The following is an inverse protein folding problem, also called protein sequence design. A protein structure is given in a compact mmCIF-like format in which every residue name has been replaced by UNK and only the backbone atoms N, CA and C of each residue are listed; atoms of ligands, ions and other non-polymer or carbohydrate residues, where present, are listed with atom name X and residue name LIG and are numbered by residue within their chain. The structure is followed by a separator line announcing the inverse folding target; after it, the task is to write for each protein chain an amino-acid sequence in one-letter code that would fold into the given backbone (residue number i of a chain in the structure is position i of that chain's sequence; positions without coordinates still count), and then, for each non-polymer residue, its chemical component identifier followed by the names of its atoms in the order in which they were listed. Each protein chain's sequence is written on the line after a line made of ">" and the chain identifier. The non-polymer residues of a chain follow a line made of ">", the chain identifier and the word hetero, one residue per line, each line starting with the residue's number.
data_IF_225456665438
#
_entry.id   IF_225456665438
#
_cell.length_a   1.000
_cell.length_b   1.000
_cell.length_c   1.000
_cell.angle_alpha   90.00
_cell.angle_beta   90.00
_cell.angle_gamma   90.00
#
_symmetry.space_group_name_H-M   'P 1'
#
loop_
_entity.id
_entity.type
_entity.pdbx_description
1 polymer ?
#
# COMPACT_ATOMS: atom_id res chain seq x y z
N UNK A 1 21.52 -9.40 -31.44
CA UNK A 1 21.70 -8.83 -29.92
C UNK A 1 21.02 -7.20 -29.94
N UNK A 2 20.06 -6.91 -30.54
CA UNK A 2 19.62 -5.04 -30.78
C UNK A 2 18.42 -5.53 -30.36
N UNK A 3 17.43 -5.93 -29.53
CA UNK A 3 15.78 -5.43 -29.65
C UNK A 3 15.35 -5.74 -27.95
N UNK A 4 15.95 -4.46 -27.54
CA UNK A 4 15.76 -4.52 -25.88
C UNK A 4 15.69 -2.82 -24.91
N UNK A 5 15.58 -2.02 -26.18
CA UNK A 5 15.56 -0.56 -25.93
C UNK A 5 14.11 -0.06 -26.47
N UNK A 6 12.79 -0.46 -26.64
CA UNK A 6 11.88 0.16 -27.12
C UNK A 6 10.71 -0.09 -26.34
N UNK A 7 10.82 0.08 -25.02
CA UNK A 7 9.07 0.81 -24.57
C UNK A 7 9.84 1.54 -23.42
N UNK A 8 10.65 2.50 -23.58
CA UNK A 8 10.54 3.38 -22.34
C UNK A 8 10.12 4.64 -23.43
N UNK A 9 8.72 4.23 -23.69
CA UNK A 9 7.43 5.13 -23.88
C UNK A 9 7.90 5.99 -22.92
N UNK A 10 8.19 7.43 -23.04
CA UNK A 10 8.75 8.41 -21.88
C UNK A 10 7.31 8.79 -21.77
N UNK A 11 6.56 9.11 -21.13
CA UNK A 11 5.42 9.57 -20.82
C UNK A 11 5.35 10.84 -20.85
N UNK A 12 4.61 11.56 -21.20
CA UNK A 12 5.61 12.87 -22.66
C UNK A 12 4.74 14.30 -21.18
N UNK A 13 5.03 14.47 -20.59
CA UNK A 13 4.20 15.25 -19.64
C UNK A 13 4.60 14.84 -18.07
N UNK A 14 5.36 15.04 -17.06
CA UNK A 14 5.51 14.74 -15.93
C UNK A 14 5.45 15.23 -14.99
N UNK A 15 4.09 16.00 -14.17
CA UNK A 15 4.18 16.96 -13.16
C UNK A 15 5.04 16.33 -11.99
N UNK A 16 5.65 16.76 -11.05
CA UNK A 16 5.78 16.71 -10.21
C UNK A 16 5.57 16.89 -8.87
N UNK A 17 4.79 16.37 -7.72
CA UNK A 17 4.05 17.32 -6.58
C UNK A 17 4.78 16.81 -5.30
N UNK A 18 5.23 17.33 -4.34
CA UNK A 18 5.12 16.67 -3.37
C UNK A 18 3.99 16.96 -2.07
N UNK A 19 3.93 16.01 -1.59
CA UNK A 19 2.87 15.96 -0.25
C UNK A 19 3.02 16.75 0.67
N UNK A 20 1.65 17.44 1.38
CA UNK A 20 2.17 18.87 2.09
C UNK A 20 0.82 18.21 3.21
N UNK A 21 1.62 19.00 4.23
CA UNK A 21 0.84 18.75 5.97
C UNK A 21 -0.67 19.19 5.79
N UNK A 22 -0.85 20.16 4.50
CA UNK A 22 -2.23 20.80 4.18
C UNK A 22 -2.90 20.12 3.06
N UNK A 23 -4.13 20.27 2.71
CA UNK A 23 -5.02 20.06 1.19
C UNK A 23 -4.92 20.98 0.24
N UNK A 24 -4.45 20.61 -0.64
CA UNK A 24 -3.58 21.42 -2.07
C UNK A 24 -5.01 21.12 -2.97
N UNK A 25 -5.49 21.94 -3.68
CA UNK A 25 -6.44 21.51 -5.34
C UNK A 25 -5.40 22.15 -6.53
N UNK A 26 -5.31 20.86 -7.50
CA UNK A 26 -5.12 21.37 -8.52
C UNK A 26 -6.02 21.23 -9.52
N UNK A 27 -5.80 21.83 -10.45
CA UNK A 27 -7.01 22.04 -11.63
C UNK A 27 -5.82 22.21 -12.75
N UNK A 28 -6.14 21.54 -13.82
CA UNK A 28 -4.94 21.34 -15.00
C UNK A 28 -6.19 20.93 -16.70
N UNK A 29 -5.49 21.10 -17.65
CA UNK A 29 -6.27 20.56 -18.63
C UNK A 29 -5.26 19.70 -19.10
N UNK A 30 -5.13 18.51 -19.90
CA UNK A 30 -3.92 17.66 -20.63
C UNK A 30 -4.54 17.74 -22.25
N UNK A 31 -3.80 18.53 -22.66
CA UNK A 31 -4.20 17.98 -24.10
C UNK A 31 -3.55 16.81 -24.91
N UNK A 32 -2.73 15.74 -24.39
CA UNK A 32 -1.84 14.61 -24.82
C UNK A 32 -1.96 14.07 -23.38
N UNK A 33 -1.75 13.11 -23.78
CA UNK A 33 -1.18 11.64 -22.63
C UNK A 33 -0.31 12.41 -21.94
N UNK A 34 -0.71 11.95 -20.72
CA UNK A 34 0.78 12.87 -19.45
C UNK A 34 0.73 11.65 -18.50
N UNK A 35 1.23 12.39 -17.29
CA UNK A 35 1.12 11.86 -16.25
C UNK A 35 1.64 12.73 -14.76
N UNK A 36 1.08 12.41 -13.73
CA UNK A 36 1.35 13.40 -12.48
C UNK A 36 1.73 12.55 -11.25
N UNK A 37 3.11 12.73 -10.98
CA UNK A 37 3.76 11.88 -9.95
C UNK A 37 3.43 12.62 -8.51
N UNK A 38 3.20 11.87 -7.42
CA UNK A 38 3.04 12.32 -6.23
C UNK A 38 4.01 12.01 -5.31
N UNK A 39 4.60 12.83 -4.79
CA UNK A 39 6.14 12.11 -3.78
C UNK A 39 5.01 12.09 -2.64
N UNK A 40 4.92 10.89 -2.01
CA UNK A 40 4.68 11.29 -0.39
C UNK A 40 5.75 11.02 0.61
N UNK A 41 5.81 12.21 1.65
CA UNK A 41 6.45 12.10 2.90
C UNK A 41 5.62 12.46 4.07
N UNK A 42 4.06 12.36 3.65
CA UNK A 42 3.69 13.29 5.15
C UNK A 42 2.23 12.21 4.66
N UNK A 43 2.14 11.47 6.40
CA UNK A 43 0.71 10.79 6.49
C UNK A 43 -0.16 11.45 7.91
N UNK A 44 -1.54 10.72 7.79
CA UNK A 44 -1.79 10.06 7.19
C UNK A 44 -2.03 11.16 5.52
N UNK A 45 -2.19 10.27 4.01
CA UNK A 45 -2.45 11.32 2.38
C UNK A 45 -3.83 10.92 2.13
N UNK A 46 -4.13 12.12 1.99
CA UNK A 46 -4.98 12.09 0.83
C UNK A 46 -5.55 12.23 -0.23
N UNK A 47 -5.50 11.36 -1.64
CA UNK A 47 -6.10 11.84 -2.78
C UNK A 47 -7.71 11.92 -3.31
N UNK A 48 -8.52 12.92 -3.33
CA UNK A 48 -9.94 12.88 -3.72
C UNK A 48 -9.64 13.58 -5.37
N UNK A 49 -10.18 12.66 -6.02
CA UNK A 49 -10.36 12.75 -7.61
C UNK A 49 -11.54 13.35 -8.19
N UNK A 50 -11.25 14.57 -8.31
CA UNK A 50 -12.49 15.66 -8.75
C UNK A 50 -13.28 15.13 -9.96
N UNK A 51 -12.29 15.05 -10.87
CA UNK A 51 -12.35 15.13 -12.50
C UNK A 51 -11.21 14.74 -12.77
N UNK A 52 -11.28 13.30 -13.74
CA UNK A 52 -9.90 13.08 -14.59
C UNK A 52 -10.40 12.36 -15.85
N UNK A 53 -9.22 12.29 -16.73
CA UNK A 53 -9.50 12.20 -18.30
C UNK A 53 -10.25 10.65 -17.72
N UNK A 54 -11.01 10.10 -19.12
CA UNK A 54 -11.31 8.57 -18.70
C UNK A 54 -10.25 7.42 -19.18
N UNK A 55 -9.85 6.45 -18.65
CA UNK A 55 -9.09 5.51 -18.79
C UNK A 55 -7.90 6.22 -18.04
N UNK A 56 -7.86 6.78 -17.00
CA UNK A 56 -6.90 7.04 -16.48
C UNK A 56 -6.25 6.03 -15.09
N UNK A 57 -5.12 5.73 -14.89
CA UNK A 57 -4.44 4.78 -14.00
C UNK A 57 -3.60 5.17 -13.23
N UNK A 58 -4.33 4.77 -11.65
CA UNK A 58 -3.32 5.32 -10.68
C UNK A 58 -2.58 4.07 -10.26
N UNK A 59 -1.38 4.33 -10.38
CA UNK A 59 0.12 3.47 -10.11
C UNK A 59 0.40 3.69 -8.86
N UNK A 60 0.87 2.81 -7.74
CA UNK A 60 0.58 2.95 -6.49
C UNK A 60 2.19 2.15 -5.90
N UNK A 61 3.13 3.21 -5.70
CA UNK A 61 4.16 2.36 -5.69
C UNK A 61 5.09 2.77 -3.97
N UNK A 62 5.62 1.72 -3.66
CA UNK A 62 5.54 1.48 -2.01
C UNK A 62 7.80 1.45 -2.08
N UNK A 63 7.90 1.91 -0.75
CA UNK A 63 9.25 1.50 -0.37
C UNK A 63 9.39 0.78 1.15
N UNK A 64 10.23 -0.01 1.48
CA UNK A 64 10.51 -0.68 2.90
C UNK A 64 12.04 0.14 3.02
N UNK A 65 12.32 0.64 2.17
CA UNK A 65 13.91 1.13 2.70
C UNK A 65 13.80 2.71 1.81
N UNK A 66 13.35 3.23 1.13
CA UNK A 66 13.49 4.78 0.88
C UNK A 66 13.74 4.39 -0.27
N UNK A 67 14.99 3.03 -0.56
CA UNK A 67 16.13 3.41 -2.10
C UNK A 67 15.31 2.48 -3.29
N UNK A 68 14.39 1.96 -2.99
CA UNK A 68 14.00 0.85 -3.96
C UNK A 68 12.12 1.18 -3.93
N UNK A 69 11.92 1.47 -5.03
CA UNK A 69 10.23 1.71 -5.23
C UNK A 69 9.57 0.60 -6.19
N UNK A 70 8.67 -0.25 -5.67
CA UNK A 70 8.13 -1.41 -6.34
C UNK A 70 6.67 -1.32 -6.50
N UNK A 71 6.21 -1.02 -7.53
CA UNK A 71 4.87 -1.07 -7.64
C UNK A 71 4.17 -2.56 -7.12
N UNK A 72 3.06 -1.55 -6.60
CA UNK A 72 2.09 -2.64 -5.55
C UNK A 72 0.59 -2.22 -6.09
N UNK A 73 0.45 -1.72 -6.11
CA UNK A 73 -0.82 -2.02 -6.90
C UNK A 73 -0.74 -0.62 -8.35
N UNK A 74 -1.84 -1.19 -8.96
CA UNK A 74 -2.18 -0.31 -10.70
C UNK A 74 -3.76 -0.45 -10.69
N UNK A 75 -4.76 0.48 -10.43
CA UNK A 75 -6.00 0.87 -10.19
C UNK A 75 -6.34 1.88 -11.50
N UNK A 76 -7.63 1.58 -12.02
CA UNK A 76 -8.30 2.30 -12.87
C UNK A 76 -9.02 3.38 -11.64
N UNK A 77 -8.80 4.56 -12.57
CA UNK A 77 -9.07 5.65 -11.75
C UNK A 77 -10.74 5.62 -11.41
N UNK A 78 -11.43 5.81 -12.07
CA UNK A 78 -13.16 5.12 -12.16
C UNK A 78 -13.37 4.38 -11.52
N UNK A 79 -12.68 3.24 -10.92
CA UNK A 79 -12.80 2.04 -9.72
C UNK A 79 -12.64 3.01 -8.28
N UNK A 80 -12.07 3.54 -8.13
CA UNK A 80 -11.67 4.35 -6.90
C UNK A 80 -13.22 5.36 -6.92
N UNK A 81 -14.27 5.58 -5.84
CA UNK A 81 -15.47 6.49 -5.32
C UNK A 81 -14.92 8.04 -5.90
N UNK A 82 -14.21 8.13 -4.75
CA UNK A 82 -13.92 9.77 -4.88
C UNK A 82 -12.56 10.28 -4.02
N UNK A 83 -12.74 9.48 -2.71
CA UNK A 83 -11.38 9.23 -2.14
C UNK A 83 -10.92 8.17 -2.07
N UNK A 84 -9.48 8.07 -2.27
CA UNK A 84 -7.75 7.51 -2.03
C UNK A 84 -6.88 8.01 -1.07
N UNK A 85 -7.38 6.55 0.11
CA UNK A 85 -6.33 7.02 1.96
C UNK A 85 -5.33 5.69 1.56
N UNK A 86 -3.97 6.51 2.19
CA UNK A 86 -2.91 6.24 1.97
C UNK A 86 -2.52 6.08 3.60
N UNK A 87 -2.07 5.17 3.98
CA UNK A 87 -1.40 5.08 5.43
C UNK A 87 -0.09 4.62 5.81
N UNK A 88 0.87 4.15 4.54
CA UNK A 88 2.03 3.62 4.93
C UNK A 88 2.77 4.22 4.78
N UNK A 89 3.99 3.71 5.30
CA UNK A 89 5.42 5.08 4.65
C UNK A 89 5.68 4.77 4.06
N UNK A 90 6.14 5.80 3.04
CA UNK A 90 6.94 5.92 1.24
C UNK A 90 5.82 4.97 1.01
N UNK A 91 5.45 6.45 0.25
CA UNK A 91 4.59 5.81 -1.35
C UNK A 91 4.82 7.27 -2.24
N UNK A 92 5.22 6.22 -3.91
CA UNK A 92 4.91 7.30 -4.67
C UNK A 92 3.80 6.89 -5.88
N UNK A 93 3.00 8.10 -5.77
CA UNK A 93 1.69 8.01 -6.81
C UNK A 93 1.85 8.39 -8.03
N UNK A 94 1.82 7.66 -8.76
CA UNK A 94 1.56 7.85 -10.84
C UNK A 94 0.19 8.52 -11.04
N UNK A 95 -0.53 9.08 -11.31
CA UNK A 95 -1.68 9.21 -12.17
C UNK A 95 -1.16 9.36 -13.64
N UNK A 96 -1.30 8.23 -14.40
CA UNK A 96 -1.07 8.15 -16.11
C UNK A 96 -2.10 8.06 -16.86
N UNK A 97 -2.51 9.37 -17.22
CA UNK A 97 -3.22 10.36 -18.39
C UNK A 97 -2.88 9.48 -19.51
N UNK A 98 -3.99 8.63 -19.91
CA UNK A 98 -4.43 8.04 -21.06
C UNK A 98 -4.88 8.61 -22.70
N UNK A 99 -5.67 10.01 -22.06
CA UNK A 99 -6.66 10.75 -22.57
C UNK A 99 -6.35 11.87 -22.59
N UNK A 100 -6.56 13.38 -23.64
CA UNK A 100 -7.01 14.34 -23.25
C UNK A 100 -7.96 14.84 -22.30
N UNK A 101 -8.07 15.75 -21.59
CA UNK A 101 -9.23 16.15 -20.86
C UNK A 101 -8.69 16.97 -19.70
N UNK A 102 -10.33 17.48 -19.00
CA UNK A 102 -9.76 18.17 -17.69
C UNK A 102 -9.12 17.17 -16.58
N UNK A 103 -8.11 17.73 -15.96
CA UNK A 103 -7.50 17.13 -14.53
C UNK A 103 -8.07 18.03 -13.70
N UNK A 104 -8.76 17.08 -12.12
CA UNK A 104 -8.63 18.01 -11.21
C UNK A 104 -8.77 17.14 -9.73
N UNK A 105 -7.79 17.26 -8.98
CA UNK A 105 -7.74 16.32 -7.95
C UNK A 105 -7.24 17.31 -6.44
N UNK A 106 -7.81 16.93 -5.54
CA UNK A 106 -7.60 17.83 -4.29
C UNK A 106 -6.38 16.66 -3.51
N UNK A 107 -5.39 17.18 -2.98
CA UNK A 107 -4.26 16.01 -2.35
C UNK A 107 -3.66 16.77 -1.23
N UNK A 108 -3.57 15.77 -0.17
CA UNK A 108 -2.55 16.23 1.09
C UNK A 108 -2.91 16.05 2.31
N UNK A 109 -2.56 16.29 3.33
CA UNK A 109 -2.75 15.49 4.74
C UNK A 109 -3.78 16.19 5.80
N UNK A 110 -4.30 16.03 6.66
CA UNK A 110 -5.51 16.57 8.16
C UNK A 110 -4.92 15.97 9.20
N UNK A 111 -3.37 16.31 9.01
CA UNK A 111 -2.77 15.83 10.53
C UNK A 111 -3.50 16.42 11.72
N UNK A 112 -3.66 16.23 12.64
CA UNK A 112 -4.51 16.11 13.80
C UNK A 112 -5.99 17.39 13.43
N UNK A 113 -6.68 16.98 12.65
CA UNK A 113 -7.94 17.40 12.38
C UNK A 113 -8.70 15.80 12.16
N UNK A 114 -9.75 16.14 12.24
CA UNK A 114 -10.79 14.92 11.71
C UNK A 114 -11.26 13.80 12.41
N UNK A 115 -10.63 13.68 13.65
CA UNK A 115 -9.75 12.62 14.30
C UNK A 115 -10.92 11.58 14.61
N UNK A 116 -12.67 11.91 14.29
CA UNK A 116 -13.90 11.23 14.47
C UNK A 116 -14.34 11.09 12.98
N UNK A 117 -13.75 11.31 12.09
CA UNK A 117 -14.28 11.26 10.48
C UNK A 117 -14.19 12.31 9.66
N UNK A 118 -14.04 12.46 8.32
CA UNK A 118 -14.27 13.69 7.25
C UNK A 118 -14.96 12.94 6.14
N UNK A 119 -16.31 13.69 5.92
CA UNK A 119 -16.80 14.13 5.04
C UNK A 119 -16.30 14.90 3.77
N UNK A 120 -15.47 14.18 2.83
CA UNK A 120 -15.07 14.52 1.57
C UNK A 120 -16.37 14.70 0.39
N UNK A 121 -16.62 15.87 -0.12
CA UNK A 121 -17.48 16.09 -1.72
C UNK A 121 -17.26 17.33 -2.49
N UNK A 122 -17.01 16.88 -3.87
CA UNK A 122 -16.82 17.40 -4.78
C UNK A 122 -18.32 17.95 -5.70
N UNK A 123 -19.35 17.42 -4.79
CA UNK A 123 -20.70 18.23 -5.38
C UNK A 123 -20.51 19.70 -5.36
N UNK A 124 -21.47 20.44 -6.70
CA UNK A 124 -21.79 21.52 -6.76
C UNK A 124 -22.26 21.93 -5.83
N UNK A 125 -23.56 21.33 -5.73
CA UNK A 125 -24.87 21.46 -4.80
C UNK A 125 -25.46 20.69 -3.82
N UNK A 126 -25.06 20.75 -2.47
CA UNK A 126 -25.09 19.80 -1.44
C UNK A 126 -24.89 20.26 -0.17
N UNK A 127 -26.08 19.88 1.00
CA UNK A 127 -26.21 20.22 2.32
C UNK A 127 -25.82 18.70 3.37
N UNK A 128 -24.91 18.50 3.34
CA UNK A 128 -24.57 17.85 5.18
C UNK A 128 -25.31 18.37 6.05
N UNK A 129 -25.52 17.97 6.91
CA UNK A 129 -26.32 17.71 8.23
C UNK A 129 -25.87 16.68 9.10
N UNK A 130 -25.07 17.45 10.29
CA UNK A 130 -24.94 16.75 11.09
C UNK A 130 -25.80 17.29 12.22
N UNK A 131 -26.05 16.04 13.33
CA UNK A 131 -27.04 16.32 14.23
C UNK A 131 -27.09 15.10 15.26
N UNK A 132 -27.22 15.41 16.71
CA UNK A 132 -27.10 14.61 18.14
C UNK A 132 -28.11 13.06 17.62
N UNK A 133 -29.63 13.30 16.58
CA UNK A 133 -30.28 12.23 16.73
C UNK A 133 -30.16 11.34 16.11
N UNK A 134 -29.08 11.87 14.86
CA UNK A 134 -29.17 11.05 13.61
C UNK A 134 -28.12 9.55 14.36
N UNK A 135 -28.86 8.70 13.33
CA UNK A 135 -28.12 7.65 12.70
C UNK A 135 -26.68 7.39 11.83
N UNK A 136 -25.32 6.56 12.32
CA UNK A 136 -24.59 6.88 11.54
C UNK A 136 -23.43 7.45 11.55
N UNK A 137 -23.03 7.86 10.18
CA UNK A 137 -21.80 9.17 10.12
C UNK A 137 -22.30 10.23 10.60
N UNK A 138 -23.70 11.14 10.06
CA UNK A 138 -24.10 12.54 10.62
C UNK A 138 -24.51 12.51 11.82
N UNK A 139 -24.14 11.65 12.61
CA UNK A 139 -24.67 11.68 14.24
C UNK A 139 -23.62 12.53 14.77
N UNK A 140 -24.04 13.10 15.50
CA UNK A 140 -22.41 14.00 16.68
C UNK A 140 -22.94 14.00 18.16
N UNK A 141 -21.60 12.90 18.64
CA UNK A 141 -21.46 12.17 19.91
C UNK A 141 -20.46 13.37 21.09
N UNK A 142 -20.63 13.15 21.76
CA UNK A 142 -19.17 13.92 23.18
C UNK A 142 -17.71 13.78 22.50
N UNK A 143 -17.39 14.77 22.57
CA UNK A 143 -16.03 14.97 21.88
C UNK A 143 -15.74 14.37 20.69
N UNK A 144 -16.47 15.08 20.01
CA UNK A 144 -16.53 14.55 18.38
C UNK A 144 -15.39 16.06 17.58
N UNK A 145 -14.89 15.45 16.56
CA UNK A 145 -13.70 16.04 15.94
C UNK A 145 -14.12 15.47 14.58
N UNK A 146 -15.15 16.01 13.72
CA UNK A 146 -15.17 15.76 12.26
C UNK A 146 -15.05 16.71 11.30
N UNK A 147 -15.01 16.51 10.00
CA UNK A 147 -14.91 17.47 9.06
C UNK A 147 -15.96 16.95 7.88
N UNK A 148 -15.92 18.43 7.44
CA UNK A 148 -16.40 18.63 6.29
C UNK A 148 -15.67 19.32 5.00
N UNK A 149 -15.29 18.73 4.24
CA UNK A 149 -14.24 18.90 2.97
C UNK A 149 -14.83 19.28 1.36
N UNK A 150 -15.05 19.95 1.29
CA UNK A 150 -15.35 20.51 -0.10
C UNK A 150 -14.23 20.79 -0.91
N UNK A 151 -14.00 19.32 -1.85
CA UNK A 151 -12.86 19.42 -2.72
C UNK A 151 -12.82 19.95 -4.04
N UNK A 152 -14.11 20.89 -4.62
CA UNK A 152 -14.55 21.24 -6.00
C UNK A 152 -13.42 22.31 -6.07
N UNK A 153 -12.24 22.44 -6.95
CA UNK A 153 -11.81 23.88 -6.90
C UNK A 153 -12.44 25.39 -7.30
N UNK A 154 -13.58 25.70 -6.65
CA UNK A 154 -13.69 26.49 -7.19
C UNK A 154 -14.80 27.60 -6.04
N UNK A 155 -15.01 28.54 -6.17
CA UNK A 155 -15.81 29.48 -5.63
C UNK A 155 -17.14 29.66 -5.15
N UNK A 156 -16.89 29.07 -3.48
CA UNK A 156 -17.90 28.43 -3.59
C UNK A 156 -19.05 29.40 -1.98
N UNK A 157 -20.54 29.28 -2.43
CA UNK A 157 -21.47 29.76 -1.40
C UNK A 157 -21.18 29.13 -0.55
N UNK A 158 -21.71 29.24 0.78
CA UNK A 158 -21.96 28.71 1.86
C UNK A 158 -22.66 29.44 2.79
N UNK A 159 -24.09 28.32 2.92
CA UNK A 159 -24.96 28.50 4.12
C UNK A 159 -25.01 27.43 4.81
N UNK A 160 -24.32 28.46 6.31
CA UNK A 160 -24.11 27.78 7.60
C UNK A 160 -25.22 27.99 8.53
N UNK A 161 -26.21 26.78 9.26
CA UNK A 161 -26.99 27.00 9.89
C UNK A 161 -26.47 25.81 11.13
N UNK A 162 -26.20 26.61 12.32
CA UNK A 162 -25.62 26.17 13.70
C UNK A 162 -27.07 26.18 15.03
N UNK A 163 -27.46 25.34 15.14
CA UNK A 163 -28.30 25.40 16.69
C UNK A 163 -27.48 24.46 17.89
N UNK A 164 -27.96 25.11 19.10
CA UNK A 164 -27.61 24.47 20.33
C UNK A 164 -26.48 23.78 20.41
N UNK A 165 -25.08 24.32 19.95
CA UNK A 165 -23.73 23.57 19.42
C UNK A 165 -23.30 23.83 21.15
N UNK A 166 -22.67 23.31 21.93
CA UNK A 166 -22.09 22.78 22.89
C UNK A 166 -20.40 22.71 22.34
N UNK A 167 -20.11 23.35 21.50
CA UNK A 167 -19.01 23.13 20.54
C UNK A 167 -17.79 24.65 19.65
N UNK A 168 -17.60 24.26 18.82
CA UNK A 168 -16.73 25.12 17.93
C UNK A 168 -17.39 24.61 16.39
N UNK A 169 -17.31 25.44 15.41
CA UNK A 169 -16.99 24.92 14.10
C UNK A 169 -16.22 26.00 13.78
N UNK A 170 -14.87 25.23 12.85
CA UNK A 170 -14.03 26.28 12.25
C UNK A 170 -14.07 26.01 10.65
N UNK A 171 -14.36 27.29 10.38
CA UNK A 171 -13.40 27.24 8.60
C UNK A 171 -12.27 27.36 9.00
N UNK A 172 -11.37 26.61 7.72
CA UNK A 172 -9.57 26.81 7.37
C UNK A 172 -9.54 27.10 6.18
N UNK A 173 -9.05 27.61 5.69
CA UNK A 173 -8.59 27.99 4.06
C UNK A 173 -7.04 27.95 3.99
N UNK A 174 -6.38 27.03 3.57
CA UNK A 174 -5.02 27.05 3.00
C UNK A 174 -4.48 26.34 4.08
N UNK A 175 -5.11 25.46 4.76
CA UNK A 175 -4.36 25.03 6.01
C UNK A 175 -4.81 25.84 6.91
N UNK A 176 -5.29 26.68 7.50
CA UNK A 176 -5.18 28.32 8.42
C UNK A 176 -6.50 28.32 8.90
N UNK A 177 -6.92 28.47 9.85
CA UNK A 177 -8.35 29.00 10.45
C UNK A 177 -9.00 30.20 10.06
N UNK A 178 -9.72 30.50 9.41
CA UNK A 178 -10.28 31.49 8.85
C UNK A 178 -11.30 32.30 9.24
N UNK A 179 -12.32 31.34 9.69
CA UNK A 179 -13.63 31.88 10.78
C UNK A 179 -13.86 31.07 11.78
N UNK A 180 -14.10 31.10 12.75
CA UNK A 180 -14.47 30.34 13.79
C UNK A 180 -16.25 30.70 14.22
N UNK A 181 -16.96 29.97 14.42
CA UNK A 181 -18.74 30.24 14.71
C UNK A 181 -19.08 28.90 16.08
N UNK A 182 -19.74 29.66 16.59
CA UNK A 182 -20.02 28.80 17.85
C UNK A 182 -21.62 29.79 18.39
N UNK A 183 -22.39 28.53 19.58
CA UNK A 183 -23.59 29.14 19.40
C UNK A 183 -24.90 28.48 18.39
N UNK A 184 -25.77 29.23 18.07
CA UNK A 184 -26.58 29.42 17.32
C UNK A 184 -26.55 30.47 16.53
N UNK A 185 -26.43 29.75 15.36
CA UNK A 185 -26.02 31.09 13.72
C UNK A 185 -26.81 30.67 12.53
N UNK A 186 -27.25 31.74 12.13
CA UNK A 186 -27.32 31.53 10.59
C UNK A 186 -26.75 32.38 10.07
N UNK A 187 -25.74 31.77 8.68
CA UNK A 187 -24.73 32.65 8.24
C UNK A 187 -24.79 32.12 6.87
N UNK A 188 -24.80 33.33 5.66
CA UNK A 188 -24.37 33.10 4.29
C UNK A 188 -23.20 33.98 3.93
N UNK A 189 -22.17 33.46 3.00
CA UNK A 189 -21.18 33.91 2.80
C UNK A 189 -20.12 33.23 1.48
N UNK A 190 -19.55 34.07 0.98
CA UNK A 190 -18.36 33.22 -0.53
C UNK A 190 -17.30 32.69 0.36
N UNK A 191 -16.78 31.77 -0.03
CA UNK A 191 -15.38 31.64 0.62
C UNK A 191 -14.67 30.95 -1.02
N UNK A 192 -13.35 31.42 -0.98
CA UNK A 192 -12.65 31.01 -2.92
C UNK A 192 -12.05 29.92 -2.19
N UNK A 193 -12.52 28.59 -2.56
CA UNK A 193 -11.30 27.40 -2.49
C UNK A 193 -10.82 26.73 -3.83
N UNK A 194 -10.56 27.80 -5.07
CA UNK A 194 -10.31 27.56 -6.09
C UNK A 194 -8.41 27.07 -5.97
N UNK A 195 -8.03 27.09 -4.66
CA UNK A 195 -6.34 26.58 -4.33
C UNK A 195 -6.28 25.85 -3.52
N UNK A 196 -7.16 25.58 -2.42
CA UNK A 196 -7.43 25.03 -0.79
C UNK A 196 -8.42 24.93 -1.11
N UNK A 197 -9.30 23.39 -0.33
CA UNK A 197 -10.12 23.38 -0.21
C UNK A 197 -10.94 23.60 0.74
N UNK A 198 -12.09 24.20 0.60
CA UNK A 198 -12.61 24.78 2.59
C UNK A 198 -13.32 23.30 3.06
N UNK A 199 -12.67 23.24 4.17
CA UNK A 199 -12.72 22.77 5.68
C UNK A 199 -13.66 22.98 6.73
N UNK A 200 -14.37 22.36 6.75
CA UNK A 200 -15.36 22.78 8.08
C UNK A 200 -14.87 21.93 9.20
N UNK A 201 -14.14 22.09 10.24
CA UNK A 201 -13.79 21.16 11.42
C UNK A 201 -15.00 21.58 12.36
N UNK A 202 -15.56 20.41 13.06
CA UNK A 202 -16.19 20.61 14.35
C UNK A 202 -16.02 19.87 15.02
N UNK A 203 -15.80 20.65 16.39
CA UNK A 203 -15.42 19.99 17.45
C UNK A 203 -15.95 20.15 18.80
N UNK A 204 -16.23 19.16 19.40
CA UNK A 204 -17.70 19.34 20.30
C UNK A 204 -16.65 18.78 21.65
N UNK A 205 -16.98 19.48 23.18
CA UNK A 205 -16.82 19.92 24.32
C UNK A 205 -17.15 19.33 25.52
N UNK A 206 -18.34 18.99 25.29
CA UNK A 206 -19.69 18.23 26.36
C UNK A 206 -20.47 17.47 25.61
N UNK A 207 -21.64 17.47 26.44
CA UNK A 207 -23.24 16.92 25.94
C UNK A 207 -23.69 17.34 24.84
N UNK A 208 -24.12 16.70 24.23
CA UNK A 208 -24.98 17.11 23.30
C UNK A 208 -26.32 17.32 23.66
N UNK A 209 -27.21 18.63 23.80
CA UNK A 209 -28.00 18.65 23.97
C UNK A 209 -28.67 19.38 22.99
N UNK A 210 -29.68 18.52 21.77
CA UNK A 210 -30.13 19.31 21.04
C UNK A 210 -29.23 19.73 19.65
N UNK A 211 -27.75 19.38 18.97
CA UNK A 211 -26.84 20.46 18.25
C UNK A 211 -27.44 19.87 16.95
N UNK A 212 -27.20 21.06 16.51
CA UNK A 212 -27.02 20.56 14.94
C UNK A 212 -26.25 21.56 14.37
N UNK A 213 -25.99 20.71 12.98
CA UNK A 213 -25.05 21.79 11.84
C UNK A 213 -25.40 21.14 10.94
N UNK A 214 -25.84 22.01 9.94
CA UNK A 214 -26.19 22.36 8.52
C UNK A 214 -25.50 23.10 7.94
N UNK A 215 -24.38 22.81 6.88
CA UNK A 215 -23.87 23.37 5.71
C UNK A 215 -24.39 23.23 4.28
N UNK A 216 -24.57 24.03 3.71
CA UNK A 216 -24.75 23.92 2.16
C UNK A 216 -24.19 24.45 1.58
N UNK A 217 -23.39 23.67 0.33
CA UNK A 217 -22.59 24.52 -0.35
C UNK A 217 -23.31 24.93 -1.71
N UNK A 218 -23.11 25.56 -2.78
CA UNK A 218 -23.14 26.10 -4.16
C UNK A 218 -22.03 26.76 -4.79
N UNK A 219 -21.26 25.77 -5.01
CA UNK A 219 -19.86 26.20 -6.14
C UNK A 219 -20.43 26.55 -8.10
N UNK A 220 -19.66 27.66 -8.18
CA UNK A 220 -20.03 28.45 -9.26
C UNK A 220 -18.58 27.98 -10.37
N UNK A 221 -18.99 27.71 -11.75
CA UNK A 221 -17.97 27.38 -12.41
C UNK A 221 -17.44 26.21 -13.24
N UNK A 222 -17.05 25.42 -11.55
CA UNK A 222 -16.31 24.13 -12.08
C UNK A 222 -17.37 22.97 -12.10
N UNK A 223 -17.82 22.02 -12.39
CA UNK A 223 -18.57 20.65 -12.45
C UNK A 223 -17.78 19.54 -12.69
N UNK A 224 -17.61 18.71 -12.03
CA UNK A 224 -16.98 17.21 -11.80
C UNK A 224 -18.46 16.35 -12.64
N UNK A 225 -16.99 15.65 -13.55
CA UNK A 225 -17.91 14.66 -14.24
C UNK A 225 -18.99 13.96 -13.34
N UNK A 226 -18.46 13.57 -12.47
CA UNK A 226 -18.83 12.69 -11.05
C UNK A 226 -19.08 13.67 -9.48
N UNK A 227 -20.56 13.69 -9.57
CA UNK A 227 -20.84 14.24 -8.02
C UNK A 227 -21.06 13.06 -6.95
N UNK A 228 -20.15 13.01 -5.61
CA UNK A 228 -19.95 12.09 -4.96
C UNK A 228 -19.79 13.05 -3.52
N UNK A 229 -20.17 12.07 -2.35
CA UNK A 229 -20.31 12.05 -1.04
C UNK A 229 -19.39 11.21 -0.68
N UNK A 230 -18.42 11.11 0.09
CA UNK A 230 -17.49 10.03 0.59
C UNK A 230 -17.43 10.51 1.87
N UNK A 231 -17.70 9.09 3.23
CA UNK A 231 -16.92 9.16 4.95
C UNK A 231 -15.98 8.64 4.63
N UNK A 232 -15.07 9.24 5.26
CA UNK A 232 -13.74 8.50 6.20
C UNK A 232 -14.04 8.23 7.74
N UNK A 233 -13.52 7.49 8.00
CA UNK A 233 -13.75 7.00 9.68
C UNK A 233 -12.15 6.68 10.00
N UNK A 234 -11.37 7.32 10.28
CA UNK A 234 -10.04 7.01 10.96
C UNK A 234 -9.97 5.87 11.73
N UNK A 235 -10.82 5.40 12.44
CA UNK A 235 -11.21 4.36 13.54
C UNK A 235 -12.05 3.18 12.97
N UNK A 236 -12.31 3.08 11.74
CA UNK A 236 -12.76 2.03 10.77
C UNK A 236 -10.99 1.17 10.24
N UNK A 237 -10.17 1.85 10.04
CA UNK A 237 -9.02 1.63 9.25
C UNK A 237 -8.17 1.06 10.19
N UNK A 238 -8.47 0.50 11.95
CA UNK A 238 -7.79 0.06 12.96
C UNK A 238 -8.02 -1.13 12.28
N UNK A 239 -8.48 -2.28 11.33
CA UNK A 239 -8.09 -3.50 10.80
C UNK A 239 -7.16 -3.24 10.29
N UNK A 240 -5.97 -3.80 11.20
CA UNK A 240 -4.75 -4.32 11.46
C UNK A 240 -5.65 -5.75 11.92
N UNK A 241 -6.72 -6.29 11.31
CA UNK A 241 -7.27 -7.32 11.21
C UNK A 241 -7.19 -8.45 9.92
N UNK A 242 -7.16 -7.77 8.58
CA UNK A 242 -6.63 -8.19 7.67
C UNK A 242 -5.41 -7.90 6.42
N UNK A 243 -4.77 -7.40 6.79
CA UNK A 243 -3.21 -7.82 6.53
C UNK A 243 -2.99 -9.41 7.75
N UNK A 244 -3.63 -10.49 6.86
CA UNK A 244 -2.91 -11.77 7.22
C UNK A 244 -1.81 -11.68 7.85
N UNK A 245 -1.69 -11.52 8.57
CA UNK A 245 -0.39 -11.42 9.48
C UNK A 245 0.56 -12.92 9.03
N UNK A 246 1.08 -12.25 8.70
CA UNK A 246 2.18 -13.32 7.51
C UNK A 246 2.78 -13.43 8.60
N UNK A 247 2.25 -14.60 8.93
CA UNK A 247 2.29 -15.42 10.18
C UNK A 247 3.61 -16.02 10.13
N UNK A 248 4.69 -15.72 11.07
CA UNK A 248 6.35 -16.54 11.06
C UNK A 248 5.78 -18.24 10.87
N UNK A 249 4.39 -18.75 11.34
CA UNK A 249 3.65 -19.30 11.18
C UNK A 249 3.31 -20.01 9.80
N UNK A 250 3.03 -19.77 8.80
CA UNK A 250 2.81 -20.15 7.58
C UNK A 250 3.81 -20.45 6.62
N UNK A 251 4.49 -19.35 7.03
CA UNK A 251 6.30 -19.37 6.48
C UNK A 251 7.03 -20.79 7.02
N UNK A 252 6.91 -20.93 8.63
CA UNK A 252 7.18 -22.08 8.43
C UNK A 252 6.59 -23.44 8.54
N UNK A 253 5.13 -23.22 8.21
CA UNK A 253 4.74 -24.96 7.84
C UNK A 253 5.07 -25.10 6.69
N UNK A 254 5.34 -24.14 5.68
CA UNK A 254 5.70 -24.95 4.31
C UNK A 254 7.22 -25.18 4.41
N UNK A 255 8.07 -24.19 4.79
CA UNK A 255 9.82 -24.82 4.70
C UNK A 255 9.59 -25.61 5.87
N UNK A 256 8.71 -26.50 6.60
CA UNK A 256 8.69 -27.22 7.00
C UNK A 256 8.31 -28.74 6.88
N UNK A 257 7.25 -28.46 5.67
CA UNK A 257 6.94 -29.33 4.85
C UNK A 257 7.84 -29.66 3.89
N UNK A 258 8.44 -28.55 3.65
CA UNK A 258 9.19 -29.03 2.23
C UNK A 258 10.53 -29.66 2.75
N UNK A 259 11.10 -29.34 4.07
CA UNK A 259 12.52 -29.93 4.63
C UNK A 259 11.59 -31.61 5.24
N UNK A 260 10.43 -32.05 5.87
CA UNK A 260 9.78 -33.38 5.31
C UNK A 260 9.85 -34.00 4.57
N UNK A 261 9.40 -33.78 3.29
CA UNK A 261 9.28 -33.99 2.33
C UNK A 261 10.79 -34.73 1.45
N UNK A 262 11.86 -33.85 1.94
CA UNK A 262 13.17 -33.84 1.30
C UNK A 262 13.61 -34.81 1.99
N UNK A 263 13.45 -35.23 3.22
CA UNK A 263 13.80 -36.30 3.93
C UNK A 263 13.63 -37.26 3.46
N UNK A 264 12.50 -37.65 3.21
CA UNK A 264 11.57 -39.05 2.71
C UNK A 264 11.91 -38.76 1.54
N UNK A 265 12.33 -38.32 0.51
CA UNK A 265 13.06 -38.34 -0.62
C UNK A 265 14.28 -38.95 -0.30
N UNK A 266 14.91 -38.59 0.44
CA UNK A 266 16.34 -39.20 1.01
C UNK A 266 16.28 -40.72 1.94
N UNK A 267 15.52 -40.98 2.25
CA UNK A 267 15.26 -42.11 2.76
C UNK A 267 15.12 -43.27 2.12
N UNK A 268 14.27 -42.75 1.13
CA UNK A 268 14.03 -43.81 -0.07
C UNK A 268 15.47 -43.74 -1.17
N UNK A 269 15.60 -43.02 -1.08
CA UNK A 269 17.13 -42.67 -2.46
C UNK A 269 17.72 -43.72 -1.49
N UNK A 270 18.00 -43.66 -0.48
CA UNK A 270 19.25 -44.63 0.28
C UNK A 270 18.65 -46.19 0.87
N UNK A 271 17.36 -46.04 0.92
CA UNK A 271 17.20 -47.68 0.51
C UNK A 271 16.88 -48.12 -0.69
N UNK A 272 16.85 -47.62 -1.53
CA UNK A 272 17.40 -47.67 -3.07
C UNK A 272 18.61 -48.63 -2.94
N UNK A 273 19.68 -47.48 -2.54
CA UNK A 273 21.16 -47.24 -2.92
C UNK A 273 21.35 -48.69 -1.63
N UNK A 274 20.88 -49.17 -0.48
CA UNK A 274 21.40 -50.38 0.17
C UNK A 274 20.72 -51.72 -0.37
N UNK A 275 19.97 -51.44 -1.06
CA UNK A 275 18.78 -52.48 -1.81
C UNK A 275 19.63 -53.10 -3.17
N UNK A 276 20.29 -51.79 -3.47
CA UNK A 276 21.42 -52.68 -4.82
C UNK A 276 22.97 -52.56 -4.58
N UNK A 277 23.05 -52.34 -3.26
CA UNK A 277 24.38 -52.46 -2.36
C UNK A 277 24.20 -54.14 -2.19
N UNK A 278 23.34 -54.69 -1.68
CA UNK A 278 22.76 -55.78 -1.17
C UNK A 278 23.07 -56.66 -2.21
N UNK A 279 22.14 -56.35 -3.29
CA UNK A 279 21.90 -57.28 -4.45
C UNK A 279 23.42 -57.47 -5.36
N UNK A 280 24.08 -56.45 -5.25
CA UNK A 280 25.34 -56.75 -5.44
C UNK A 280 26.43 -57.71 -5.18
N UNK A 281 26.23 -57.21 -3.73
CA UNK A 281 27.08 -58.26 -2.30
C UNK A 281 26.49 -59.46 -1.94
N UNK A 282 24.93 -59.61 -2.01
CA UNK A 282 24.67 -61.51 -2.06
C UNK A 282 24.81 -62.17 -3.32
N UNK A 283 24.59 -61.46 -4.75
CA UNK A 283 25.00 -62.08 -6.17
C UNK A 283 25.95 -62.70 -6.12
N UNK A 284 27.26 -61.80 -5.53
CA UNK A 284 28.76 -62.31 -5.64
C UNK A 284 28.95 -63.55 -5.19
N UNK A 285 28.67 -63.26 -3.73
CA UNK A 285 28.60 -64.42 -3.36
C UNK A 285 27.69 -65.79 -3.86
N UNK A 286 26.56 -65.53 -4.60
CA UNK A 286 26.17 -66.56 -5.39
C UNK A 286 26.82 -67.08 -6.41
N UNK A 287 27.40 -66.36 -7.33
CA UNK A 287 28.66 -66.84 -8.53
C UNK A 287 30.13 -67.35 -7.66
N UNK A 288 30.38 -67.20 -6.36
CA UNK A 288 31.64 -67.59 -6.21
C UNK A 288 31.52 -69.35 -5.70
N UNK A 289 30.34 -69.57 -4.97
CA UNK A 289 29.46 -71.09 -4.60
C UNK A 289 29.69 -72.02 -5.84
N UNK A 290 29.63 -71.33 -7.02
CA UNK A 290 29.59 -72.12 -8.41
C UNK A 290 30.71 -72.44 -9.18
N UNK A 291 31.95 -71.90 -8.58
CA UNK A 291 33.40 -71.97 -9.31
C UNK A 291 34.45 -72.75 -8.39
N UNK A 292 33.98 -73.90 -7.69
CA UNK A 292 34.81 -74.94 -6.77
C UNK A 292 34.63 -76.46 -7.10
N UNK A 293 34.52 -76.18 -8.14
CA UNK A 293 35.10 -77.51 -9.10
C UNK A 293 35.88 -77.63 -10.50
N UNK A 294 36.88 -78.17 -10.51
CA UNK A 294 37.29 -78.34 -11.60
C UNK A 294 38.47 -77.07 -11.82
N UNK A 295 39.69 -77.19 -11.92
CA UNK A 295 40.99 -77.53 -12.63
C UNK A 295 42.52 -76.64 -12.56
N UNK A 296 43.35 -77.36 -11.82
CA UNK A 296 44.48 -77.45 -12.39
C UNK A 296 45.17 -76.18 -13.50
N UNK A 297 46.23 -75.75 -12.51
CA UNK A 297 47.53 -75.30 -12.83
C UNK A 297 48.29 -75.61 -14.15
N UNK A 298 48.99 -74.86 -14.91
CA UNK A 298 49.58 -73.07 -15.04
C UNK A 298 50.40 -72.58 -15.89
N UNK A 299 50.18 -71.71 -16.53
CA UNK A 299 51.25 -70.80 -17.25
C UNK A 299 51.68 -69.58 -17.37
N UNK A 300 52.68 -69.10 -16.94
CA UNK A 300 53.45 -67.90 -16.91
C UNK A 300 53.60 -66.99 -17.53
N UNK A 301 53.39 -65.78 -17.12
CA UNK A 301 54.94 -64.70 -17.51
C UNK A 301 53.94 -63.06 -17.12
N UNK A 302 55.09 -62.30 -16.27
CA UNK A 302 55.54 -60.73 -16.64
C UNK A 302 54.57 -60.14 -16.92
N UNK A 303 54.24 -58.20 -16.91
CA UNK A 303 54.61 -57.81 -15.83
C UNK A 303 53.88 -56.67 -15.68
N UNK A 304 55.04 -55.76 -14.95
CA UNK A 304 54.04 -53.94 -14.44
C UNK A 304 53.58 -54.01 -13.39
N UNK A 305 53.90 -53.35 -11.96
CA UNK A 305 54.43 -52.13 -11.70
C UNK A 305 52.48 -51.74 -11.66
N UNK A 306 51.82 -50.88 -10.71
CA UNK A 306 52.50 -50.07 -9.21
C UNK A 306 51.90 -50.20 -8.15
N UNK A 307 52.24 -50.53 -6.93
CA UNK A 307 51.56 -49.90 -5.66
C UNK A 307 50.80 -48.18 -5.79
N UNK A 308 50.29 -47.85 -5.08
CA UNK A 308 50.05 -47.90 -3.31
C UNK A 308 48.41 -48.03 -3.24
N UNK A 309 48.32 -48.69 -1.93
CA UNK A 309 47.32 -48.14 -0.76
C UNK A 309 48.19 -47.83 0.54
N UNK A 310 47.77 -47.00 1.36
CA UNK A 310 46.33 -47.39 2.02
C UNK A 310 45.87 -46.18 2.97
N UNK A 311 44.70 -46.23 3.17
CA UNK A 311 43.75 -45.58 4.56
C UNK A 311 44.46 -43.94 5.43
N UNK A 312 43.64 -43.44 5.52
CA UNK A 312 42.11 -43.78 6.40
C UNK A 312 41.97 -42.97 7.74
N UNK A 313 40.40 -42.68 7.84
CA UNK A 313 40.02 -42.03 9.35
C UNK A 313 40.36 -40.69 9.93
N UNK A 314 38.90 -39.79 9.58
CA UNK A 314 38.37 -38.91 10.67
C UNK A 314 38.85 -38.24 11.16
N UNK A 315 37.96 -36.99 11.60
CA UNK A 315 37.65 -36.00 12.64
C UNK A 315 37.92 -34.86 13.33
N UNK A 316 37.51 -33.89 13.57
CA UNK A 316 37.12 -32.40 14.52
C UNK A 316 37.78 -31.17 13.60
N UNK A 317 37.35 -30.71 13.00
CA UNK A 317 36.45 -29.33 13.73
C UNK A 317 37.31 -28.36 14.67
N UNK A 318 36.95 -27.14 15.18
CA UNK A 318 37.50 -25.97 14.27
C UNK A 318 38.49 -24.91 15.54
N UNK A 319 38.46 -23.64 15.01
CA UNK A 319 38.98 -22.60 15.47
C UNK A 319 40.37 -22.44 15.24
N UNK A 320 40.73 -20.94 15.61
CA UNK A 320 41.67 -20.18 15.33
C UNK A 320 42.08 -19.89 14.04
N UNK A 321 42.11 -18.40 13.42
CA UNK A 321 43.14 -17.80 13.42
C UNK A 321 41.90 -16.26 12.34
N UNK A 322 41.53 -15.44 13.59
CA UNK A 322 42.25 -14.07 13.72
C UNK A 322 42.39 -13.35 12.40
N UNK A 323 41.69 -12.15 12.74
CA UNK A 323 41.47 -10.80 11.70
C UNK A 323 43.75 -10.36 11.90
N UNK A 324 44.48 -9.89 10.86
CA UNK A 324 45.40 -8.79 11.34
C UNK A 324 45.74 -8.43 9.77
N UNK A 325 46.15 -7.61 9.18
CA UNK A 325 46.42 -6.52 9.68
C UNK A 325 46.10 -5.34 8.14
N UNK A 326 45.73 -4.61 8.49
CA UNK A 326 45.99 -3.00 8.10
C UNK A 326 47.11 -3.23 7.03
N UNK A 327 47.34 -2.58 6.06
CA UNK A 327 47.62 -1.36 5.57
C UNK A 327 46.92 -0.81 4.11
#
# INVERSE_FOLDING_TARGET
>A
MILFFLFLRSIPILKTLSSTSKLLSIHDTFDTTGGIQININVYPFFLVFNDVPEGSILHEYTSSDKDTLELTNSTPVEQINLVHYVEYPFAQHIIEITKPGNFSITYGSLQDMCQTGAFFTNTIQNSITLNESSTGNDKISIYEDKCIIFTNPAENFHFLRLNGINGRVILYGNGVPDREFTGTLLKYFMFDASSSPAIFRFYSFGEPSSMFISIQIESKMYRPKRQLVAFWNPNENNHCDKVEKCTIVKALKIKLVVIIVSILIGILAFMVFIYFVLMKSCCRRFKEKQRSDNNEWPTSKEKGQNRTEPTGTFLMDPILRTNADSY
#
